data_IF_323363003061
#
_entry.id   IF_323363003061
#
_cell.length_a   1.000
_cell.length_b   1.000
_cell.length_c   1.000
_cell.angle_alpha   90.00
_cell.angle_beta   90.00
_cell.angle_gamma   90.00
#
_symmetry.space_group_name_H-M   'P 1'
#
loop_
_entity.id
_entity.type
_entity.pdbx_description
1 polymer ?
#
# COMPACT_ATOMS: atom_id res chain seq x y z
N UNK A 1 57.17 -29.42 -40.81
CA UNK A 1 57.05 -29.88 -39.40
C UNK A 1 57.15 -28.83 -38.26
N UNK A 2 56.12 -28.41 -37.71
CA UNK A 2 56.47 -28.00 -35.90
C UNK A 2 54.98 -28.39 -35.46
N UNK A 3 55.25 -28.82 -34.29
CA UNK A 3 54.21 -30.12 -33.37
C UNK A 3 53.53 -28.72 -32.96
N UNK A 4 52.13 -29.49 -32.73
CA UNK A 4 50.90 -28.89 -32.26
C UNK A 4 51.64 -28.75 -30.54
N UNK A 5 51.32 -27.03 -30.07
CA UNK A 5 51.12 -26.96 -28.91
C UNK A 5 49.64 -27.28 -27.95
N UNK A 6 49.64 -28.18 -27.28
CA UNK A 6 48.32 -28.83 -26.03
C UNK A 6 48.12 -27.36 -25.56
N UNK A 7 46.52 -26.89 -26.11
CA UNK A 7 45.93 -26.32 -25.29
C UNK A 7 45.24 -26.47 -24.08
N UNK A 8 46.28 -26.34 -22.77
CA UNK A 8 45.24 -26.70 -21.55
C UNK A 8 44.01 -26.33 -21.48
N UNK A 9 43.17 -26.87 -21.33
CA UNK A 9 41.68 -25.97 -21.10
C UNK A 9 41.76 -25.30 -19.27
N UNK A 10 41.41 -24.07 -19.62
CA UNK A 10 41.60 -23.12 -18.12
C UNK A 10 39.92 -24.48 -17.69
N UNK A 11 40.29 -24.52 -16.02
CA UNK A 11 39.50 -25.23 -15.68
C UNK A 11 38.17 -24.46 -15.81
N UNK A 12 36.86 -24.77 -15.65
CA UNK A 12 35.37 -23.89 -15.82
C UNK A 12 36.01 -23.21 -14.27
N UNK A 13 35.60 -21.94 -14.15
CA UNK A 13 35.56 -21.26 -12.50
C UNK A 13 34.53 -21.96 -11.89
N UNK A 14 34.65 -22.14 -10.70
CA UNK A 14 34.17 -22.84 -9.55
C UNK A 14 32.83 -22.01 -9.48
N UNK A 15 31.63 -21.38 -10.13
CA UNK A 15 30.61 -20.38 -9.44
C UNK A 15 30.98 -20.65 -7.39
N UNK A 16 31.12 -19.37 -7.09
CA UNK A 16 30.74 -19.25 -6.42
C UNK A 16 29.67 -19.84 -5.52
N UNK A 17 29.26 -20.41 -3.85
CA UNK A 17 28.40 -21.25 -3.71
C UNK A 17 27.32 -20.42 -3.44
N UNK A 18 26.24 -21.07 -3.78
CA UNK A 18 24.99 -19.77 -4.00
C UNK A 18 24.21 -20.03 -2.62
N UNK A 19 24.76 -18.71 -2.16
CA UNK A 19 23.94 -18.06 -0.93
C UNK A 19 22.03 -18.96 -0.59
N UNK A 20 21.36 -19.47 0.44
CA UNK A 20 20.12 -19.85 0.43
C UNK A 20 20.05 -19.33 1.86
N UNK A 21 18.70 -18.19 1.89
CA UNK A 21 18.04 -17.78 3.48
C UNK A 21 16.98 -19.40 3.82
N UNK A 22 16.78 -19.45 4.83
CA UNK A 22 16.34 -20.46 5.41
C UNK A 22 15.33 -19.07 6.26
N UNK A 23 14.09 -18.52 6.61
CA UNK A 23 13.07 -17.81 7.80
C UNK A 23 12.39 -18.84 8.09
N UNK A 24 12.17 -18.92 9.61
CA UNK A 24 11.51 -19.13 9.86
C UNK A 24 11.67 -18.56 11.73
N UNK A 25 10.43 -18.08 12.79
CA UNK A 25 10.32 -17.92 13.51
C UNK A 25 10.27 -18.78 14.74
N UNK A 26 10.42 -20.17 14.37
CA UNK A 26 10.87 -20.94 15.49
C UNK A 26 11.32 -22.22 14.88
N UNK A 27 11.60 -23.30 15.79
CA UNK A 27 12.26 -24.48 15.52
C UNK A 27 11.57 -25.52 14.69
N UNK A 28 11.87 -25.20 13.02
CA UNK A 28 10.99 -26.23 12.14
C UNK A 28 12.30 -27.14 11.58
N UNK A 29 11.56 -28.49 11.40
CA UNK A 29 12.86 -29.50 11.18
C UNK A 29 13.10 -29.14 9.90
N UNK A 30 12.57 -28.72 8.81
CA UNK A 30 13.17 -28.93 7.12
C UNK A 30 14.16 -27.88 7.89
N UNK A 31 13.91 -26.44 8.23
CA UNK A 31 15.33 -25.47 8.62
C UNK A 31 16.34 -26.37 9.10
N UNK A 32 16.79 -27.35 10.06
CA UNK A 32 17.44 -27.95 10.94
C UNK A 32 17.92 -28.79 9.94
N UNK A 33 16.92 -29.63 9.10
CA UNK A 33 17.40 -30.71 8.33
C UNK A 33 18.81 -30.04 7.14
N UNK A 34 18.01 -29.21 6.70
CA UNK A 34 18.72 -28.12 5.41
C UNK A 34 20.21 -27.70 5.92
N UNK A 35 19.80 -27.23 7.70
CA UNK A 35 21.01 -26.47 7.77
C UNK A 35 22.53 -27.35 8.20
N UNK A 36 21.78 -28.73 8.24
CA UNK A 36 22.70 -29.70 8.72
C UNK A 36 23.38 -30.54 7.21
N UNK A 37 22.07 -30.50 6.09
CA UNK A 37 22.64 -31.04 5.41
C UNK A 37 24.13 -30.31 4.18
N UNK A 38 23.79 -28.63 4.41
CA UNK A 38 24.42 -28.01 3.74
C UNK A 38 25.78 -27.52 4.44
N UNK A 39 26.01 -28.47 5.35
CA UNK A 39 27.47 -28.35 6.48
C UNK A 39 28.04 -30.13 5.42
N UNK A 40 27.30 -30.79 4.80
CA UNK A 40 27.99 -31.94 3.63
C UNK A 40 29.02 -31.41 2.94
N UNK A 41 30.16 -32.13 2.87
CA UNK A 41 31.15 -31.92 1.89
C UNK A 41 30.28 -32.09 0.49
N UNK A 42 29.63 -32.60 0.09
CA UNK A 42 28.51 -32.58 -1.01
C UNK A 42 27.90 -31.38 -1.73
N UNK A 43 27.42 -30.38 -0.41
CA UNK A 43 26.96 -29.53 -0.81
C UNK A 43 27.69 -28.51 -1.27
N UNK A 44 27.23 -27.76 -2.44
CA UNK A 44 27.69 -26.39 -3.00
C UNK A 44 27.09 -25.27 -3.08
N UNK A 45 26.44 -25.65 -1.65
CA UNK A 45 25.31 -24.39 -1.31
C UNK A 45 25.68 -23.65 0.01
N UNK A 46 25.66 -22.62 0.82
CA UNK A 46 25.79 -21.71 2.10
C UNK A 46 24.26 -21.42 2.16
N UNK A 47 23.50 -22.41 3.62
CA UNK A 47 22.21 -21.74 3.98
C UNK A 47 22.57 -21.44 5.12
N UNK A 48 21.93 -20.31 5.35
CA UNK A 48 21.76 -19.16 6.04
C UNK A 48 20.68 -19.41 7.02
N UNK A 49 20.86 -19.50 8.11
CA UNK A 49 19.42 -19.35 9.22
C UNK A 49 18.82 -18.47 9.61
N UNK A 50 17.66 -17.34 9.65
CA UNK A 50 17.05 -16.35 9.78
C UNK A 50 15.91 -16.55 10.84
N UNK A 51 15.82 -16.42 11.83
CA UNK A 51 14.80 -16.26 12.59
C UNK A 51 13.31 -15.42 12.31
N UNK A 52 13.86 -14.01 12.00
CA UNK A 52 12.92 -12.95 11.47
C UNK A 52 13.54 -12.76 10.31
N UNK A 53 12.12 -12.40 9.05
CA UNK A 53 12.20 -11.47 7.84
C UNK A 53 13.17 -10.38 8.12
N UNK A 54 13.19 -10.07 9.30
CA UNK A 54 14.06 -8.36 9.26
C UNK A 54 15.65 -8.55 9.22
N UNK A 55 16.20 -10.40 10.00
CA UNK A 55 17.45 -10.36 9.58
C UNK A 55 17.63 -10.91 8.13
N UNK A 56 16.56 -11.67 8.03
CA UNK A 56 16.84 -12.08 6.27
C UNK A 56 16.82 -10.67 5.28
N UNK A 57 15.83 -9.69 5.46
CA UNK A 57 16.02 -8.48 5.21
C UNK A 57 17.53 -7.86 5.08
N UNK A 58 18.05 -8.03 6.31
CA UNK A 58 19.33 -7.24 6.48
C UNK A 58 20.32 -8.10 5.49
N UNK A 59 20.19 -9.49 5.74
CA UNK A 59 21.26 -10.39 4.17
C UNK A 59 21.18 -9.73 3.25
N UNK A 60 20.48 -9.73 2.95
CA UNK A 60 19.63 -8.82 1.32
C UNK A 60 20.03 -7.92 0.85
N UNK A 61 20.21 -6.88 1.97
CA UNK A 61 20.76 -5.75 1.84
C UNK A 61 21.77 -5.05 2.36
N UNK A 62 22.78 -5.90 2.74
CA UNK A 62 24.23 -6.60 2.87
C UNK A 62 24.55 -6.40 1.87
N UNK A 63 24.42 -6.26 0.64
CA UNK A 63 24.67 -6.95 -1.09
C UNK A 63 25.24 -9.05 -1.78
N UNK A 64 24.93 -9.30 0.01
CA UNK A 64 25.46 -10.51 -0.94
C UNK A 64 24.49 -10.78 -1.61
N UNK A 65 25.03 -12.09 -2.77
CA UNK A 65 24.18 -12.50 -4.02
C UNK A 65 23.37 -14.17 -2.81
N UNK A 66 22.08 -13.31 -2.61
CA UNK A 66 21.29 -14.69 -2.32
C UNK A 66 20.66 -15.58 -3.46
N UNK A 67 20.55 -16.55 -3.66
CA UNK A 67 20.38 -17.27 -4.96
C UNK A 67 18.85 -17.84 -4.57
N UNK A 68 18.59 -17.76 -2.98
CA UNK A 68 16.83 -18.02 -2.76
C UNK A 68 16.23 -18.11 -1.58
N UNK A 69 15.39 -17.64 -1.29
CA UNK A 69 15.00 -17.22 0.12
C UNK A 69 14.00 -18.51 0.31
N UNK A 70 13.91 -19.39 1.16
CA UNK A 70 12.97 -20.40 1.78
C UNK A 70 12.50 -19.76 2.84
N UNK A 71 10.70 -19.28 3.27
CA UNK A 71 10.01 -18.29 3.84
C UNK A 71 9.11 -19.67 4.34
N UNK A 72 8.85 -20.20 6.39
CA UNK A 72 8.05 -20.85 6.47
C UNK A 72 6.62 -19.90 6.86
N UNK A 73 5.48 -20.63 6.08
CA UNK A 73 4.25 -20.13 5.88
C UNK A 73 4.10 -19.29 6.99
N UNK A 74 4.14 -19.66 8.44
CA UNK A 74 4.15 -19.21 9.99
C UNK A 74 5.18 -17.76 10.22
N UNK A 75 6.22 -17.27 8.95
CA UNK A 75 6.95 -16.41 9.46
C UNK A 75 6.97 -15.51 7.92
N UNK A 76 5.83 -15.78 6.63
CA UNK A 76 5.67 -15.20 5.92
C UNK A 76 5.35 -13.92 5.72
N UNK A 77 5.91 -12.77 4.65
CA UNK A 77 6.18 -11.43 4.95
C UNK A 77 6.33 -10.64 3.53
N UNK A 78 5.06 -9.73 3.11
CA UNK A 78 5.33 -9.31 1.97
C UNK A 78 6.46 -8.66 1.13
N UNK A 79 6.98 -7.93 2.53
CA UNK A 79 7.80 -6.69 2.41
C UNK A 79 9.14 -7.65 2.02
N UNK A 80 9.59 -8.55 2.96
CA UNK A 80 10.82 -9.72 2.64
C UNK A 80 11.02 -10.00 1.30
N UNK A 81 9.22 -10.44 0.64
CA UNK A 81 9.53 -10.95 -0.33
C UNK A 81 9.39 -10.23 -1.74
N UNK A 82 8.80 -8.82 -1.62
CA UNK A 82 9.10 -8.15 -2.74
C UNK A 82 10.66 -7.69 -2.19
N UNK A 83 11.14 -7.58 -1.22
CA UNK A 83 12.93 -7.46 -0.94
C UNK A 83 13.84 -8.10 -2.15
N UNK A 84 13.48 -9.48 -1.45
CA UNK A 84 13.88 -10.59 -2.21
C UNK A 84 14.06 -10.28 -4.16
N UNK A 85 12.75 -10.38 -4.17
CA UNK A 85 12.26 -10.28 -6.05
C UNK A 85 13.44 -8.88 -6.46
N UNK A 86 13.25 -7.73 -5.70
CA UNK A 86 13.91 -5.92 -6.38
C UNK A 86 15.87 -6.29 -6.04
N UNK A 87 15.99 -7.45 -5.23
CA UNK A 87 17.22 -8.39 -5.46
C UNK A 87 17.23 -9.02 -6.85
N UNK A 88 16.71 -9.76 -7.54
CA UNK A 88 16.51 -10.42 -8.59
C UNK A 88 16.62 -12.44 -7.91
N UNK A 89 16.23 -12.29 -6.33
CA UNK A 89 16.27 -13.01 -5.82
C UNK A 89 14.32 -13.77 -5.96
N UNK A 90 14.74 -15.15 -5.64
CA UNK A 90 12.77 -15.81 -5.62
C UNK A 90 13.07 -16.52 -4.44
N UNK A 91 11.64 -15.81 -3.99
CA UNK A 91 11.27 -16.52 -3.02
C UNK A 91 10.04 -18.05 -3.10
N UNK A 92 10.41 -18.80 -2.16
CA UNK A 92 9.86 -20.09 -2.04
C UNK A 92 9.10 -20.36 -0.86
N UNK A 93 7.29 -20.50 -0.70
CA UNK A 93 6.89 -20.75 0.99
C UNK A 93 6.80 -22.16 1.09
N UNK A 94 7.48 -22.04 2.24
CA UNK A 94 7.50 -23.77 2.90
C UNK A 94 6.19 -23.90 3.65
N UNK A 95 5.69 -25.02 3.34
CA UNK A 95 3.83 -25.35 3.92
C UNK A 95 4.05 -25.30 5.62
N UNK A 96 3.44 -24.57 5.85
CA UNK A 96 2.73 -25.11 7.22
C UNK A 96 1.33 -25.49 7.15
N UNK A 97 1.23 -26.62 7.72
CA UNK A 97 0.04 -27.09 8.07
C UNK A 97 -1.10 -26.41 8.69
N UNK A 98 -0.67 -25.79 9.79
CA UNK A 98 -1.55 -24.69 10.67
C UNK A 98 -1.54 -23.42 10.53
N UNK A 99 -0.69 -23.38 9.03
CA UNK A 99 -0.56 -22.08 8.45
C UNK A 99 -1.30 -21.84 7.00
N UNK A 100 -2.51 -21.68 6.71
CA UNK A 100 -2.50 -21.58 5.01
C UNK A 100 -2.36 -20.02 4.68
N UNK A 101 -1.37 -19.81 3.94
CA UNK A 101 -0.98 -18.69 3.58
C UNK A 101 -0.74 -19.10 1.39
N UNK A 102 -1.45 -17.92 0.91
CA UNK A 102 -1.31 -18.66 -0.27
C UNK A 102 -0.16 -17.87 -1.15
N UNK A 103 0.57 -18.76 -1.92
CA UNK A 103 2.18 -18.68 -2.10
C UNK A 103 2.05 -17.66 -3.32
N UNK A 104 1.18 -17.82 -4.53
CA UNK A 104 0.46 -17.02 -5.32
C UNK A 104 0.46 -15.04 -5.01
N UNK A 105 -0.29 -15.19 -4.04
CA UNK A 105 -0.72 -13.90 -3.50
C UNK A 105 0.46 -13.26 -2.61
N UNK A 106 1.11 -13.79 -2.13
CA UNK A 106 2.49 -13.56 -1.60
C UNK A 106 3.80 -13.01 -2.45
N UNK A 107 3.17 -13.88 -3.40
CA UNK A 107 4.13 -13.09 -4.93
C UNK A 107 5.34 -14.26 -4.61
N UNK A 108 5.58 -15.63 -4.20
CA UNK A 108 6.54 -16.81 -3.91
C UNK A 108 6.39 -17.04 -5.41
N UNK A 109 7.68 -18.02 -5.92
CA UNK A 109 7.94 -18.47 -7.05
C UNK A 109 7.15 -19.84 -7.36
N UNK A 110 7.25 -20.43 -5.99
CA UNK A 110 6.50 -21.64 -5.88
C UNK A 110 5.89 -21.84 -4.20
N UNK A 111 5.56 -22.83 -3.79
CA UNK A 111 5.84 -23.77 -2.74
C UNK A 111 6.14 -25.13 -2.69
N UNK A 112 6.67 -25.62 -1.34
CA UNK A 112 7.19 -26.93 -1.01
C UNK A 112 6.73 -27.21 0.33
N UNK A 113 6.60 -28.71 0.35
CA UNK A 113 6.03 -29.51 1.80
C UNK A 113 7.19 -29.39 2.55
N UNK A 114 6.58 -29.34 3.79
CA UNK A 114 8.17 -28.88 5.30
C UNK A 114 9.12 -30.14 5.24
N UNK A 115 8.71 -31.27 3.99
CA UNK A 115 9.50 -32.03 4.62
C UNK A 115 10.67 -32.28 3.40
N UNK A 116 11.33 -31.10 2.68
CA UNK A 116 11.95 -30.56 1.93
C UNK A 116 13.42 -31.27 2.29
N UNK A 117 14.27 -31.81 1.54
CA UNK A 117 15.34 -32.59 1.41
C UNK A 117 16.34 -31.83 0.89
N UNK A 118 17.70 -31.71 0.95
CA UNK A 118 18.58 -31.38 0.29
C UNK A 118 18.94 -31.36 -1.69
N UNK A 119 18.20 -32.43 -1.71
CA UNK A 119 18.54 -32.88 -3.30
C UNK A 119 16.82 -32.18 -3.74
N UNK A 120 15.67 -31.57 -3.27
CA UNK A 120 14.81 -30.82 -3.44
C UNK A 120 15.09 -28.88 -3.81
N UNK A 121 16.42 -28.97 -2.35
CA UNK A 121 16.90 -27.78 -2.53
C UNK A 121 17.58 -27.57 -3.86
N UNK A 122 18.38 -28.35 -3.77
CA UNK A 122 19.11 -28.26 -5.66
C UNK A 122 18.80 -28.16 -6.56
N UNK A 123 17.34 -29.03 -7.10
CA UNK A 123 16.60 -29.26 -7.74
C UNK A 123 15.48 -27.37 -7.84
N UNK A 124 15.31 -26.81 -6.47
CA UNK A 124 14.68 -25.40 -6.85
C UNK A 124 15.69 -24.41 -7.13
N UNK A 125 16.90 -24.82 -6.71
CA UNK A 125 18.25 -23.67 -7.25
C UNK A 125 18.66 -23.76 -8.95
N UNK A 126 18.40 -25.28 -9.05
CA UNK A 126 18.71 -25.14 -10.58
C UNK A 126 17.52 -24.44 -11.50
N UNK A 127 16.27 -24.78 -11.20
CA UNK A 127 15.13 -23.98 -11.95
C UNK A 127 14.88 -22.54 -11.06
N UNK A 128 15.43 -21.93 -10.41
CA UNK A 128 14.88 -20.55 -9.92
C UNK A 128 16.50 -19.49 -9.29
N UNK A 129 17.35 -20.48 -9.49
CA UNK A 129 18.37 -19.62 -8.87
C UNK A 129 19.12 -19.23 -9.67
N UNK A 130 19.20 -18.94 -11.37
CA UNK A 130 19.68 -18.48 -12.13
C UNK A 130 19.34 -16.92 -12.32
N UNK A 131 20.12 -15.81 -13.03
CA UNK A 131 19.77 -14.72 -12.77
C UNK A 131 18.45 -14.78 -13.53
N UNK A 132 17.50 -13.24 -13.43
CA UNK A 132 16.36 -13.72 -14.08
C UNK A 132 16.59 -13.24 -15.44
N UNK A 133 16.16 -14.27 -15.94
CA UNK A 133 16.04 -14.23 -18.04
C UNK A 133 14.81 -12.72 -17.96
N UNK A 134 15.42 -12.11 -18.62
CA UNK A 134 14.24 -11.15 -19.26
C UNK A 134 13.16 -11.62 -20.24
N UNK A 135 13.22 -12.96 -19.69
CA UNK A 135 12.02 -14.22 -20.60
C UNK A 135 11.61 -14.85 -19.37
N UNK A 136 11.51 -14.67 -18.38
CA UNK A 136 10.35 -15.14 -17.66
C UNK A 136 9.28 -14.80 -17.79
N UNK A 137 8.74 -14.75 -18.54
CA UNK A 137 7.24 -14.79 -18.80
C UNK A 137 6.87 -14.96 -17.58
N UNK A 138 6.30 -13.76 -16.41
CA UNK A 138 5.90 -13.66 -15.58
C UNK A 138 4.47 -14.65 -16.29
N UNK A 139 4.00 -15.44 -16.28
CA UNK A 139 3.21 -15.90 -16.25
C UNK A 139 2.14 -15.13 -15.07
N UNK A 140 1.43 -13.88 -15.70
CA UNK A 140 0.57 -12.99 -15.36
C UNK A 140 -0.39 -14.25 -15.82
N UNK A 141 -0.45 -15.49 -14.59
CA UNK A 141 -1.75 -15.51 -14.25
C UNK A 141 -2.73 -14.50 -13.97
N UNK A 142 -3.12 -13.66 -14.88
CA UNK A 142 -4.39 -13.68 -14.72
C UNK A 142 -4.89 -14.42 -13.94
N UNK A 143 -5.39 -14.42 -12.64
CA UNK A 143 -6.20 -15.07 -12.45
C UNK A 143 -7.15 -14.51 -12.95
N UNK A 144 -8.00 -15.46 -13.54
CA UNK A 144 -9.17 -15.06 -14.34
C UNK A 144 -10.56 -14.47 -13.69
N UNK A 145 -10.18 -13.18 -13.24
CA UNK A 145 -11.22 -12.48 -12.50
C UNK A 145 -12.51 -12.33 -12.81
N UNK A 146 -12.56 -13.17 -13.93
CA UNK A 146 -14.09 -13.34 -14.70
C UNK A 146 -14.75 -13.55 -13.64
N UNK A 147 -15.63 -12.66 -12.54
CA UNK A 147 -16.44 -12.99 -11.55
C UNK A 147 -16.12 -12.42 -10.51
N UNK A 148 -14.63 -12.10 -9.92
CA UNK A 148 -14.63 -11.20 -9.08
C UNK A 148 -15.29 -9.77 -8.98
N UNK A 149 -16.09 -9.37 -8.26
CA UNK A 149 -16.26 -7.66 -8.46
C UNK A 149 -15.31 -6.83 -8.27
N UNK A 150 -15.44 -5.93 -9.20
CA UNK A 150 -14.45 -4.88 -9.41
C UNK A 150 -14.17 -4.16 -8.04
N UNK A 151 -12.65 -4.13 -8.25
CA UNK A 151 -12.91 -3.37 -6.60
C UNK A 151 -13.11 -2.29 -6.08
N UNK A 152 -13.47 -1.86 -5.39
CA UNK A 152 -14.36 -0.33 -4.35
C UNK A 152 -13.35 0.89 -5.03
N UNK A 153 -14.11 1.52 -5.12
CA UNK A 153 -13.52 3.12 -5.75
C UNK A 153 -12.63 3.63 -4.39
N UNK A 154 -11.58 4.15 -4.13
CA UNK A 154 -10.69 4.57 -3.44
C UNK A 154 -10.09 5.77 -3.86
N UNK A 155 -10.48 6.85 -2.84
CA UNK A 155 -10.24 8.72 -2.58
C UNK A 155 -9.35 8.65 -1.75
N UNK A 156 -8.33 9.16 -2.61
CA UNK A 156 -7.09 9.48 -1.34
C UNK A 156 -7.00 10.77 -1.42
N UNK A 157 -7.18 11.30 -0.08
CA UNK A 157 -7.24 12.65 0.46
C UNK A 157 -5.76 13.65 1.20
N UNK A 158 -5.27 14.40 0.54
CA UNK A 158 -4.24 14.79 1.12
C UNK A 158 -3.96 16.14 0.98
N UNK A 159 -2.92 17.03 1.25
CA UNK A 159 -2.69 18.73 1.12
C UNK A 159 -1.47 19.35 1.70
N UNK A 160 -1.08 20.42 2.25
CA UNK A 160 -0.49 20.74 2.86
C UNK A 160 -1.04 21.06 4.02
N UNK A 161 0.21 20.72 5.41
CA UNK A 161 -0.13 21.42 6.02
C UNK A 161 -0.89 22.53 6.68
N UNK A 162 -1.57 21.92 7.61
CA UNK A 162 -3.01 23.00 7.90
C UNK A 162 -4.22 22.94 7.01
N UNK A 163 -3.93 22.78 5.84
CA UNK A 163 -4.81 22.78 4.98
C UNK A 163 -6.27 21.89 5.53
N UNK A 164 -6.69 21.57 6.58
CA UNK A 164 -7.82 20.77 6.65
C UNK A 164 -8.42 19.22 5.41
N UNK A 165 -6.71 18.88 5.80
CA UNK A 165 -7.49 17.54 4.82
C UNK A 165 -8.04 16.57 5.15
N UNK A 166 -8.09 16.21 7.01
CA UNK A 166 -9.01 15.17 7.76
C UNK A 166 -10.62 15.66 7.38
N UNK A 167 -10.34 17.17 7.91
CA UNK A 167 -12.02 17.34 7.54
C UNK A 167 -12.65 17.70 5.90
N UNK A 168 -11.88 17.40 5.55
CA UNK A 168 -12.45 17.58 3.97
C UNK A 168 -12.40 16.03 3.94
N UNK A 169 -11.66 15.11 4.38
CA UNK A 169 -12.08 13.47 4.06
C UNK A 169 -13.15 12.75 5.06
N UNK A 170 -13.48 13.61 6.21
CA UNK A 170 -14.47 12.88 7.19
C UNK A 170 -15.81 13.77 6.14
N UNK A 171 -16.08 14.83 5.72
CA UNK A 171 -16.79 14.93 4.60
C UNK A 171 -17.30 15.02 3.65
N UNK A 172 -16.67 14.42 3.00
CA UNK A 172 -16.32 13.30 1.76
C UNK A 172 -16.95 11.88 2.48
N UNK A 173 -16.44 11.16 3.21
CA UNK A 173 -16.90 10.45 3.90
C UNK A 173 -18.19 10.17 4.17
N UNK A 174 -18.66 10.79 4.91
CA UNK A 174 -19.78 11.58 4.76
C UNK A 174 -21.49 11.38 4.64
N UNK A 175 -20.87 12.13 3.46
CA UNK A 175 -21.50 12.75 2.20
C UNK A 175 -21.86 11.34 1.20
N UNK A 176 -21.06 10.53 1.03
CA UNK A 176 -20.57 9.05 -0.22
C UNK A 176 -21.77 8.92 1.05
N UNK A 177 -21.47 8.23 2.22
CA UNK A 177 -22.66 7.49 2.90
C UNK A 177 -23.79 7.90 3.18
N UNK A 178 -23.71 9.19 3.34
CA UNK A 178 -25.19 9.48 3.31
C UNK A 178 -25.85 9.76 1.73
N UNK A 179 -25.18 9.60 0.75
CA UNK A 179 -25.96 9.26 -0.58
C UNK A 179 -26.06 7.86 -1.07
N UNK A 180 -25.21 6.95 -0.31
CA UNK A 180 -25.98 5.27 -0.17
C UNK A 180 -27.02 4.90 0.64
N UNK A 181 -26.92 5.69 1.36
CA UNK A 181 -28.42 5.47 2.44
C UNK A 181 -29.80 5.70 1.63
N UNK A 182 -29.53 6.81 0.95
CA UNK A 182 -30.58 7.63 -0.17
C UNK A 182 -31.28 6.10 -0.93
N UNK A 183 -30.00 5.72 -1.34
CA UNK A 183 -29.93 4.89 -2.40
C UNK A 183 -30.59 3.18 -1.77
N UNK A 184 -31.00 2.83 -0.46
CA UNK A 184 -31.34 1.62 0.33
C UNK A 184 -30.00 1.14 0.66
N UNK A 185 -28.56 1.50 0.51
CA UNK A 185 -27.67 0.57 1.32
C UNK A 185 -27.16 0.78 2.61
N UNK A 186 -26.54 -0.57 3.05
CA UNK A 186 -26.19 -0.21 4.59
C UNK A 186 -25.43 1.13 4.86
N UNK A 187 -25.38 1.19 6.54
CA UNK A 187 -25.16 2.37 6.39
C UNK A 187 -23.30 2.39 6.29
N UNK A 188 -23.25 1.01 6.67
CA UNK A 188 -21.52 0.54 7.07
C UNK A 188 -20.82 0.79 5.34
N UNK A 189 -21.39 0.95 4.62
CA UNK A 189 -20.94 0.75 3.24
C UNK A 189 -19.00 1.99 2.82
N UNK A 190 -19.46 2.86 3.43
CA UNK A 190 -17.95 4.04 2.87
C UNK A 190 -17.03 3.51 4.03
N UNK A 191 -16.05 3.19 4.06
CA UNK A 191 -14.82 3.51 4.86
C UNK A 191 -14.46 5.16 5.36
N UNK A 192 -13.94 5.51 6.52
CA UNK A 192 -12.96 6.23 6.38
C UNK A 192 -11.97 5.80 6.99
N UNK A 193 -10.42 5.95 6.72
CA UNK A 193 -9.37 5.41 7.03
C UNK A 193 -8.29 6.51 7.43
N UNK A 194 -7.88 6.69 8.57
CA UNK A 194 -6.39 7.44 9.04
C UNK A 194 -5.49 6.77 8.54
N UNK A 195 -5.13 7.20 7.78
CA UNK A 195 -3.29 7.04 6.91
C UNK A 195 -2.69 8.05 7.47
N UNK A 196 -2.50 8.80 8.36
CA UNK A 196 -1.65 10.01 8.97
C UNK A 196 -0.82 9.76 9.82
N UNK A 197 -0.04 9.77 10.27
CA UNK A 197 1.35 9.66 11.46
C UNK A 197 0.56 10.53 12.59
N UNK A 198 -0.72 11.45 12.66
CA UNK A 198 -0.85 12.62 13.59
C UNK A 198 -2.34 11.59 14.39
N UNK A 199 -2.60 10.25 13.84
CA UNK A 199 -3.92 9.68 14.09
C UNK A 199 -5.04 11.12 14.69
N UNK A 200 -5.15 12.08 13.72
CA UNK A 200 -6.19 13.07 14.19
C UNK A 200 -7.72 12.90 14.00
N UNK A 201 -8.13 11.19 13.91
CA UNK A 201 -9.50 10.95 13.50
C UNK A 201 -10.12 10.56 14.65
N UNK A 202 -9.11 9.75 15.22
CA UNK A 202 -9.37 9.49 16.99
C UNK A 202 -9.83 10.44 17.86
N UNK A 203 -9.08 11.71 17.89
CA UNK A 203 -9.45 12.73 18.61
C UNK A 203 -11.14 13.41 18.29
N UNK A 204 -11.00 13.54 17.09
CA UNK A 204 -11.70 14.04 15.87
C UNK A 204 -13.83 13.18 16.17
N UNK A 205 -12.88 11.97 16.63
CA UNK A 205 -14.43 10.81 16.86
C UNK A 205 -14.48 10.73 18.50
N UNK A 206 -13.87 11.38 19.37
CA UNK A 206 -14.39 11.09 20.73
C UNK A 206 -13.99 9.18 21.03
N UNK A 207 -12.87 8.73 20.30
CA UNK A 207 -12.33 7.47 20.59
C UNK A 207 -11.09 7.52 21.44
N UNK A 208 -10.97 6.31 22.15
CA UNK A 208 -10.23 6.22 23.00
C UNK A 208 -8.42 5.43 22.13
N UNK A 209 -7.73 5.41 22.80
CA UNK A 209 -6.21 4.22 22.45
C UNK A 209 -6.90 2.81 21.61
N UNK A 210 -8.18 1.94 22.43
CA UNK A 210 -8.24 0.28 22.89
C UNK A 210 -9.28 0.00 21.45
N UNK A 211 -8.69 1.02 20.80
CA UNK A 211 -9.98 0.57 19.28
C UNK A 211 -9.04 0.17 17.95
N UNK A 212 -8.77 -0.97 17.76
CA UNK A 212 -8.14 -1.38 16.63
C UNK A 212 -8.07 -0.59 15.67
N UNK A 213 -7.14 -0.64 14.80
CA UNK A 213 -7.32 0.40 13.52
C UNK A 213 -5.77 -0.37 12.33
N UNK A 214 -5.28 0.93 12.08
CA UNK A 214 -4.48 0.85 10.83
C UNK A 214 -3.06 -0.15 11.43
N UNK A 215 -2.38 -0.25 12.40
CA UNK A 215 -1.75 -0.96 12.79
C UNK A 215 -2.13 -2.97 12.66
N UNK A 216 -3.25 -2.72 13.37
CA UNK A 216 -4.13 -4.52 12.83
C UNK A 216 -3.90 -4.69 11.53
N UNK A 217 -4.76 -3.89 10.64
CA UNK A 217 -5.20 -3.35 9.61
C UNK A 217 -3.43 -4.20 8.52
N UNK A 218 -2.57 -3.69 8.79
CA UNK A 218 -1.10 -3.89 8.16
C UNK A 218 -0.42 -5.33 8.63
N UNK A 219 -0.85 -5.60 10.28
CA UNK A 219 -0.13 -6.91 10.14
C UNK A 219 -1.04 -8.07 9.91
N UNK A 220 -2.23 -7.65 9.90
CA UNK A 220 -2.96 -8.91 9.09
C UNK A 220 -2.72 -8.63 7.31
N UNK A 221 -2.55 -8.37 7.15
CA UNK A 221 -2.21 -8.43 5.52
C UNK A 221 -0.44 -8.65 5.10
N UNK A 222 0.16 -8.67 6.01
CA UNK A 222 1.43 -8.96 6.43
C UNK A 222 1.77 -9.88 5.65
N UNK A 223 1.71 -11.21 6.10
CA UNK A 223 1.62 -12.33 5.82
C UNK A 223 0.70 -13.46 5.21
N UNK A 224 -0.82 -13.12 5.05
CA UNK A 224 -1.55 -13.83 4.37
C UNK A 224 -2.80 -12.72 3.78
N UNK A 225 -3.23 -13.46 2.97
CA UNK A 225 -4.92 -12.13 2.69
C UNK A 225 -5.98 -12.36 3.37
N UNK A 226 -6.22 -11.43 4.33
CA UNK A 226 -6.87 -11.30 4.91
C UNK A 226 -8.67 -11.52 4.55
N UNK A 227 -9.20 -11.95 5.39
CA UNK A 227 -10.60 -12.27 5.33
C UNK A 227 -11.56 -10.41 5.08
N UNK A 228 -12.17 -10.58 4.46
CA UNK A 228 -12.81 -9.01 4.67
C UNK A 228 -13.97 -8.63 5.71
N UNK A 229 -14.54 -9.97 6.76
CA UNK A 229 -14.66 -9.93 7.99
C UNK A 229 -13.73 -9.25 9.01
N UNK A 230 -12.30 -9.82 9.32
CA UNK A 230 -11.32 -9.36 9.73
C UNK A 230 -11.03 -8.15 10.01
N UNK A 231 -11.19 -7.67 8.43
CA UNK A 231 -10.88 -6.08 8.08
C UNK A 231 -12.05 -5.29 8.51
N UNK A 232 -13.43 -5.83 8.27
CA UNK A 232 -14.51 -4.91 9.00
C UNK A 232 -14.68 -4.58 10.29
N UNK A 233 -13.95 -5.69 11.41
CA UNK A 233 -13.96 -5.75 12.49
C UNK A 233 -12.94 -4.60 13.11
N UNK A 234 -12.01 -4.24 12.40
CA UNK A 234 -11.03 -3.07 12.18
C UNK A 234 -11.90 -1.67 12.92
N UNK A 235 -13.04 -1.77 11.28
CA UNK A 235 -13.73 -0.46 11.70
C UNK A 235 -14.49 -0.02 12.65
N UNK A 236 -14.60 0.91 13.47
CA UNK A 236 -15.60 1.24 14.27
C UNK A 236 -16.40 2.22 14.07
N UNK A 237 -17.73 2.05 14.61
CA UNK A 237 -19.06 2.81 13.97
C UNK A 237 -19.13 4.23 15.18
N UNK A 238 -19.28 5.07 14.40
CA UNK A 238 -19.86 6.63 15.26
C UNK A 238 -20.90 6.90 14.95
N UNK A 239 -21.43 7.23 16.00
CA UNK A 239 -22.68 7.71 16.38
C UNK A 239 -22.86 9.32 15.25
N UNK A 240 -24.08 9.21 14.73
CA UNK A 240 -23.91 10.31 13.84
C UNK A 240 -23.40 10.54 12.73
N UNK A 241 -22.40 9.41 12.61
CA UNK A 241 -21.58 9.23 11.24
C UNK A 241 -21.83 8.47 10.34
N UNK A 242 -21.72 8.50 8.82
CA UNK A 242 -22.18 7.91 8.16
C UNK A 242 -21.04 6.88 7.42
N UNK A 243 -20.14 6.32 8.25
CA UNK A 243 -19.01 5.87 7.62
C UNK A 243 -18.65 4.91 8.36
N UNK A 244 -17.69 3.90 8.19
CA UNK A 244 -16.96 3.24 9.32
C UNK A 244 -15.40 3.56 9.28
N UNK A 245 -15.48 3.51 10.44
CA UNK A 245 -14.03 4.28 10.50
C UNK A 245 -12.94 3.64 11.11
N UNK A 246 -11.65 3.30 10.45
CA UNK A 246 -10.20 2.80 10.90
C UNK A 246 -9.48 3.48 11.38
N UNK A 247 -9.16 3.38 12.53
CA UNK A 247 -8.48 4.82 13.51
C UNK A 247 -6.87 4.81 12.66
N UNK A 248 -6.47 5.84 12.61
CA UNK A 248 -4.82 5.89 12.66
C UNK A 248 -4.17 5.16 13.58
N UNK A 249 -2.14 4.71 13.57
CA UNK A 249 -1.61 4.66 14.64
C UNK A 249 -1.78 5.68 15.69
N UNK A 250 -1.76 5.64 17.07
CA UNK A 250 -1.56 6.71 18.27
C UNK A 250 -0.31 6.52 18.46
N UNK A 251 0.90 6.04 18.05
CA UNK A 251 2.00 6.17 18.11
C UNK A 251 2.66 5.56 16.71
N UNK A 252 4.02 7.05 16.64
CA UNK A 252 4.32 6.20 15.18
C UNK A 252 4.62 5.01 15.78
N UNK A 253 4.60 4.19 14.60
CA UNK A 253 4.76 2.75 14.10
C UNK A 253 6.36 2.93 14.11
N UNK A 254 6.60 1.67 15.07
CA UNK A 254 8.72 1.24 15.02
C UNK A 254 8.58 1.48 13.69
N UNK A 255 9.64 2.10 12.71
CA UNK A 255 10.48 1.80 11.55
C UNK A 255 10.51 0.31 11.92
N UNK A 256 10.01 0.25 10.81
CA UNK A 256 9.78 -1.14 9.65
C UNK A 256 8.53 -2.13 9.81
N UNK A 257 7.49 -1.20 10.61
CA UNK A 257 6.25 -1.94 10.86
C UNK A 257 5.54 -2.92 9.43
N UNK A 258 5.79 -1.57 8.84
CA UNK A 258 4.90 -2.48 7.31
C UNK A 258 5.46 -1.79 6.24
N UNK A 259 6.16 -2.18 5.00
CA UNK A 259 6.81 -1.95 3.86
C UNK A 259 5.30 -1.68 2.94
N UNK A 260 6.11 -1.12 1.88
CA UNK A 260 5.23 -0.91 0.41
C UNK A 260 4.38 -2.41 0.46
N UNK A 261 4.93 -3.27 0.11
CA UNK A 261 3.57 -4.45 -0.44
C UNK A 261 3.00 -4.71 0.88
N UNK A 262 3.02 -4.94 1.95
CA UNK A 262 2.24 -4.62 3.49
C UNK A 262 1.15 -3.68 3.15
N UNK A 263 1.56 -2.45 2.67
CA UNK A 263 0.61 -1.81 2.64
C UNK A 263 -0.14 -1.35 1.85
N UNK A 264 -0.02 -2.04 0.06
CA UNK A 264 -0.70 -2.27 -0.52
C UNK A 264 -1.42 -3.29 -0.81
N UNK A 265 -1.11 -4.30 0.04
CA UNK A 265 -2.36 -5.44 0.28
C UNK A 265 -3.28 -5.33 0.96
N UNK A 266 -2.71 -3.92 2.13
CA UNK A 266 -4.01 -3.46 3.45
C UNK A 266 -4.91 -2.34 2.35
N UNK A 267 -4.69 -1.85 1.53
CA UNK A 267 -5.46 -0.62 0.60
C UNK A 267 -6.15 -1.54 -0.43
N UNK A 268 -5.64 -3.01 -0.43
CA UNK A 268 -6.58 -3.76 -1.56
C UNK A 268 -7.33 -4.61 -0.51
N UNK A 269 -7.58 -5.11 0.67
CA UNK A 269 -8.21 -5.77 1.26
C UNK A 269 -9.17 -4.92 1.98
N UNK A 270 -9.03 -3.22 2.39
CA UNK A 270 -9.85 -2.46 2.59
C UNK A 270 -10.93 -2.31 1.35
N UNK A 271 -10.55 -2.32 0.04
CA UNK A 271 -11.58 -2.05 -1.27
C UNK A 271 -12.41 -2.80 -1.64
N UNK A 272 -12.04 -4.39 -1.03
CA UNK A 272 -12.39 -6.14 -0.96
C UNK A 272 -13.52 -5.52 -0.01
N UNK A 273 -13.61 -4.71 1.05
CA UNK A 273 -14.27 -5.05 2.29
C UNK A 273 -15.19 -4.17 2.39
N UNK A 274 -14.95 -2.88 1.69
CA UNK A 274 -15.87 -2.13 1.63
C UNK A 274 -16.28 -1.65 0.73
N UNK A 275 -17.73 -1.04 0.11
CA UNK A 275 -18.27 -0.34 -1.29
C UNK A 275 -17.28 1.02 -1.79
N UNK A 276 -17.23 1.88 -0.99
CA UNK A 276 -16.72 3.10 -1.14
C UNK A 276 -14.95 3.08 0.14
N UNK A 277 -14.00 3.43 -0.12
CA UNK A 277 -12.71 3.88 0.62
C UNK A 277 -12.52 5.12 0.74
N UNK A 278 -12.36 5.88 1.87
CA UNK A 278 -11.83 7.27 1.64
C UNK A 278 -10.63 7.38 2.40
N UNK A 279 -9.67 7.56 2.09
CA UNK A 279 -8.32 7.54 3.17
C UNK A 279 -7.53 8.75 3.16
N UNK A 280 -7.37 9.26 4.54
CA UNK A 280 -7.06 10.72 4.79
C UNK A 280 -6.07 10.51 5.04
N UNK A 281 -4.59 10.62 3.39
CA UNK A 281 -3.44 11.06 3.18
C UNK A 281 -2.57 11.72 4.32
N UNK A 282 -3.22 13.21 5.05
CA UNK A 282 -3.05 14.32 5.36
C UNK A 282 -1.96 15.00 4.62
N UNK A 283 -1.05 15.20 5.43
CA UNK A 283 0.12 16.21 4.54
C UNK A 283 1.37 14.96 4.51
N UNK A 284 1.36 15.05 3.38
CA UNK A 284 2.45 14.03 2.59
C UNK A 284 3.09 15.46 1.90
N UNK A 285 4.19 15.63 2.37
CA UNK A 285 5.54 16.48 2.21
C UNK A 285 5.97 15.95 1.03
N UNK A 286 7.35 16.90 0.47
CA UNK A 286 8.07 16.08 -0.52
C UNK A 286 8.64 14.73 -0.38
N UNK A 287 8.10 14.23 0.81
CA UNK A 287 8.42 12.50 0.86
C UNK A 287 7.85 11.50 -0.31
N UNK A 288 6.57 12.09 -0.89
CA UNK A 288 6.58 11.27 -2.61
C UNK A 288 7.83 11.10 -2.87
N UNK A 289 8.66 11.49 -3.19
CA UNK A 289 9.75 11.20 -4.12
C UNK A 289 11.30 10.96 -3.48
N UNK A 290 11.49 10.91 -1.92
CA UNK A 290 12.57 10.54 -1.51
C UNK A 290 12.82 8.82 -0.74
N UNK A 291 14.38 8.85 -0.73
CA UNK A 291 14.50 7.43 -0.16
C UNK A 291 13.76 6.47 0.68
N UNK A 292 12.68 7.93 1.72
CA UNK A 292 11.47 6.93 2.68
C UNK A 292 10.63 7.24 2.17
N UNK A 293 10.56 5.89 1.29
CA UNK A 293 9.08 5.89 0.38
C UNK A 293 8.21 5.05 1.26
N UNK A 294 8.51 4.61 2.38
CA UNK A 294 7.39 3.91 3.35
C UNK A 294 6.67 4.56 4.03
N UNK A 295 5.95 5.79 3.24
CA UNK A 295 4.80 6.32 3.92
C UNK A 295 3.60 5.56 4.08
N UNK A 296 3.98 4.31 4.16
CA UNK A 296 3.24 3.53 5.25
C UNK A 296 2.07 3.47 4.29
N UNK A 297 0.38 3.48 4.92
CA UNK A 297 -1.07 3.42 4.15
C UNK A 297 -1.31 4.42 3.06
N UNK A 298 -0.80 5.55 3.78
CA UNK A 298 -0.66 6.83 3.05
C UNK A 298 -0.16 7.05 1.32
N UNK A 299 0.67 6.17 1.50
CA UNK A 299 1.46 6.24 0.06
C UNK A 299 1.27 5.02 -0.69
N UNK A 300 0.39 3.89 -0.40
CA UNK A 300 -0.22 2.95 -0.88
C UNK A 300 -1.64 3.34 -1.32
N UNK A 301 -2.33 4.04 -0.22
CA UNK A 301 -3.62 4.94 -0.81
C UNK A 301 -3.34 5.78 -2.05
N UNK A 302 -2.50 6.48 -2.28
CA UNK A 302 -2.09 7.52 -3.47
C UNK A 302 -1.88 7.24 -5.06
N UNK A 303 -0.97 6.07 -4.62
CA UNK A 303 -0.52 4.78 -5.73
C UNK A 303 -1.82 3.75 -6.83
N UNK A 304 -2.97 3.49 -5.52
CA UNK A 304 -3.79 3.00 -6.09
C UNK A 304 -5.00 4.02 -5.74
N UNK A 305 -5.09 5.03 -5.69
CA UNK A 305 -6.32 6.06 -5.90
C UNK A 305 -7.13 6.22 -7.39
N UNK A 306 -8.53 5.72 -7.00
CA UNK A 306 -9.14 6.45 -8.75
C UNK A 306 -9.28 7.28 -8.52
N UNK A 307 -9.57 8.53 -7.15
CA UNK A 307 -9.55 10.08 -7.50
C UNK A 307 -8.57 10.54 -6.17
N UNK A 308 -7.89 11.31 -6.46
CA UNK A 308 -7.14 12.06 -5.78
C UNK A 308 -7.84 13.89 -5.41
N UNK A 309 -8.02 13.71 -3.90
CA UNK A 309 -8.60 15.17 -3.28
C UNK A 309 -7.44 16.24 -2.95
N UNK A 310 -6.82 16.98 -3.74
CA UNK A 310 -5.75 17.82 -3.38
C UNK A 310 -6.26 18.89 -2.64
N UNK A 311 -5.74 19.32 -1.12
CA UNK A 311 -6.53 19.91 0.06
C UNK A 311 -5.52 21.46 -0.04
N UNK A 312 -5.84 22.40 -0.28
CA UNK A 312 -5.10 23.91 -0.10
C UNK A 312 -6.00 24.70 0.63
N UNK A 313 -5.28 25.57 0.85
CA UNK A 313 -5.97 27.35 1.33
C UNK A 313 -5.29 27.95 0.08
N UNK A 314 -6.54 29.35 0.60
CA UNK A 314 -6.01 30.21 0.04
C UNK A 314 -5.04 31.07 0.57
N UNK A 315 -4.40 32.31 -0.18
CA UNK A 315 -3.21 33.06 0.22
C UNK A 315 -1.86 32.44 -0.35
N UNK A 316 -0.96 33.02 -0.48
CA UNK A 316 0.72 32.81 -1.12
C UNK A 316 1.26 31.73 -0.65
N UNK A 317 1.72 31.59 0.69
CA UNK A 317 2.08 30.27 1.33
C UNK A 317 1.40 28.92 0.73
N UNK A 318 -0.25 29.25 1.13
CA UNK A 318 -0.69 27.92 0.56
C UNK A 318 -1.09 27.45 -0.80
N UNK A 319 -1.24 28.60 -1.34
CA UNK A 319 -1.18 28.33 -3.12
C UNK A 319 0.22 27.99 -3.33
N UNK A 320 1.04 28.32 -3.11
CA UNK A 320 2.58 27.84 -3.65
C UNK A 320 2.81 26.59 -3.17
N UNK A 321 2.67 26.23 -2.10
CA UNK A 321 2.79 24.23 -1.33
C UNK A 321 1.93 23.75 -2.24
N UNK A 322 0.84 24.03 -2.06
CA UNK A 322 -0.59 23.31 -3.38
C UNK A 322 0.06 23.06 -4.50
N UNK A 323 0.83 24.12 -5.11
CA UNK A 323 1.52 23.72 -6.57
C UNK A 323 2.07 23.08 -6.87
N UNK A 324 3.31 23.31 -5.71
CA UNK A 324 4.31 22.06 -5.96
C UNK A 324 3.51 20.44 -5.97
N UNK A 325 3.32 20.60 -4.66
CA UNK A 325 2.36 19.03 -4.33
C UNK A 325 1.31 18.59 -5.73
N UNK A 326 1.11 19.58 -6.15
CA UNK A 326 0.03 19.37 -7.62
C UNK A 326 1.10 18.48 -8.92
N UNK A 327 2.57 19.26 -8.68
CA UNK A 327 3.38 18.98 -10.06
C UNK A 327 3.75 17.48 -9.58
N UNK A 328 4.01 17.34 -8.22
CA UNK A 328 4.74 15.96 -7.21
C UNK A 328 3.51 15.09 -7.99
N UNK A 329 2.53 15.19 -7.68
CA UNK A 329 0.94 14.18 -7.96
C UNK A 329 1.00 14.06 -9.63
N UNK A 330 1.26 14.87 -10.19
CA UNK A 330 1.69 15.09 -12.10
C UNK A 330 2.41 14.40 -12.70
N UNK A 331 3.64 14.27 -11.44
CA UNK A 331 4.95 13.11 -11.97
C UNK A 331 4.60 11.70 -11.48
N UNK A 332 3.99 11.48 -10.36
CA UNK A 332 3.63 9.85 -10.48
C UNK A 332 2.76 9.06 -10.62
N UNK A 333 1.40 10.38 -10.55
CA UNK A 333 -0.02 9.86 -11.31
C UNK A 333 -0.41 10.66 -12.27
N UNK A 334 -0.01 10.81 -13.40
CA UNK A 334 -0.26 12.11 -14.44
C UNK A 334 -1.49 11.39 -15.23
N UNK A 335 -2.24 10.05 -14.75
CA UNK A 335 -4.07 9.82 -15.42
C UNK A 335 -4.32 9.98 -14.68
N UNK A 336 -3.91 10.10 -13.47
CA UNK A 336 -5.20 9.93 -11.88
C UNK A 336 -6.66 11.05 -12.11
N UNK A 337 -7.02 11.50 -12.16
CA UNK A 337 -8.37 12.19 -11.53
C UNK A 337 -7.79 13.11 -10.59
N UNK A 338 -7.97 14.48 -10.61
CA UNK A 338 -7.16 14.93 -9.54
C UNK A 338 -8.34 16.52 -9.10
N UNK A 339 -8.84 16.47 -7.68
CA UNK A 339 -9.89 17.50 -7.29
C UNK A 339 -8.94 18.45 -6.38
N UNK A 340 -9.49 19.58 -6.70
CA UNK A 340 -8.23 20.46 -5.90
C UNK A 340 -9.58 21.26 -5.39
N UNK A 341 -9.17 20.97 -3.98
CA UNK A 341 -10.32 21.83 -3.00
C UNK A 341 -9.46 23.43 -2.25
N UNK A 342 -10.10 24.55 -2.56
CA UNK A 342 -9.58 25.43 -1.70
C UNK A 342 -10.42 25.77 -0.62
N UNK A 343 -9.70 25.28 0.41
CA UNK A 343 -10.36 24.68 1.88
C UNK A 343 -10.37 26.69 2.62
N UNK A 344 -11.48 26.37 3.07
CA UNK A 344 -11.12 28.55 4.32
C UNK A 344 -11.71 29.64 3.55
N UNK A 345 -12.27 29.36 2.28
CA UNK A 345 -12.04 30.39 1.68
C UNK A 345 -12.69 31.80 2.25
N UNK A 346 -12.22 32.93 1.96
CA UNK A 346 -13.04 34.22 2.49
C UNK A 346 -14.17 34.64 1.42
N UNK A 347 -15.31 35.46 1.90
CA UNK A 347 -16.50 35.52 0.99
C UNK A 347 -16.06 36.36 -0.31
N UNK A 348 -14.85 36.57 -0.56
CA UNK A 348 -14.10 37.63 -1.48
C UNK A 348 -13.53 36.76 -3.24
N UNK A 349 -14.49 37.41 -3.92
CA UNK A 349 -13.79 36.89 -5.60
C UNK A 349 -12.46 36.34 -5.70
N UNK A 350 -11.42 37.60 -4.98
CA UNK A 350 -10.13 38.07 -5.57
C UNK A 350 -8.96 36.66 -4.94
N UNK A 351 -9.65 36.09 -3.49
CA UNK A 351 -8.77 35.45 -3.09
C UNK A 351 -8.96 33.63 -4.23
N UNK A 352 -10.08 33.30 -4.50
CA UNK A 352 -10.41 32.66 -5.52
C UNK A 352 -9.74 32.21 -6.26
N UNK A 353 -9.85 33.93 -7.41
CA UNK A 353 -8.94 33.88 -8.40
C UNK A 353 -7.62 33.86 -8.64
N UNK A 354 -7.34 34.43 -7.77
CA UNK A 354 -5.73 33.89 -7.24
C UNK A 354 -5.31 32.94 -7.15
N UNK A 355 -6.09 32.07 -5.91
CA UNK A 355 -5.85 30.50 -5.94
C UNK A 355 -5.82 29.68 -7.85
N UNK A 356 -6.91 29.88 -8.02
CA UNK A 356 -6.95 29.05 -9.39
C UNK A 356 -5.83 29.65 -10.55
N UNK A 357 -5.60 31.20 -10.43
CA UNK A 357 -4.85 31.40 -11.41
C UNK A 357 -3.03 30.67 -11.03
N UNK A 358 -2.79 30.49 -9.93
CA UNK A 358 -1.35 30.02 -9.51
C UNK A 358 -1.55 28.57 -9.65
N UNK A 359 -2.33 27.83 -9.60
CA UNK A 359 -2.26 26.00 -10.08
C UNK A 359 -2.05 25.96 -11.29
N UNK A 360 -0.89 25.10 -11.32
CA UNK A 360 -0.30 24.36 -12.82
C UNK A 360 -1.41 23.79 -13.76
N UNK A 361 -1.46 24.69 -14.98
CA UNK A 361 -1.99 23.91 -15.91
C UNK A 361 -1.66 22.30 -16.55
N UNK A 362 -2.31 21.53 -16.11
CA UNK A 362 -2.28 19.90 -17.03
C UNK A 362 -2.94 20.14 -18.51
N UNK A 363 -1.64 20.25 -19.49
CA UNK A 363 -2.15 19.53 -20.33
C UNK A 363 -2.94 18.57 -20.70
N UNK A 364 -4.18 18.57 -21.72
CA UNK A 364 -5.07 17.80 -22.22
C UNK A 364 -3.95 16.14 -22.53
N UNK A 365 -3.04 16.41 -22.83
CA UNK A 365 -1.91 15.10 -23.08
C UNK A 365 -1.60 14.27 -22.00
N UNK A 366 -1.61 15.01 -20.47
CA UNK A 366 -0.44 14.46 -19.43
C UNK A 366 -2.30 14.54 -18.85
N UNK A 367 -3.12 14.14 -18.88
CA UNK A 367 -4.49 14.13 -18.05
C UNK A 367 -5.54 14.70 -18.05
N UNK A 368 -6.79 14.50 -17.15
CA UNK A 368 -7.28 15.78 -17.39
C UNK A 368 -7.52 16.91 -16.42
N UNK A 369 -8.39 17.50 -16.93
CA UNK A 369 -7.85 19.39 -16.29
C UNK A 369 -8.31 18.98 -14.62
N UNK A 370 -7.71 20.16 -14.26
CA UNK A 370 -7.21 19.84 -12.62
C UNK A 370 -9.42 20.74 -12.63
N UNK A 371 -10.07 19.55 -11.43
CA UNK A 371 -11.18 20.68 -11.27
C UNK A 371 -10.80 21.59 -9.64
N UNK A 372 -11.79 22.63 -9.64
CA UNK A 372 -11.33 23.21 -8.49
C UNK A 372 -12.52 23.48 -7.62
N UNK A 373 -12.68 23.12 -6.32
CA UNK A 373 -13.91 22.99 -5.66
C UNK A 373 -13.72 24.26 -4.58
N UNK A 374 -14.30 25.17 -4.25
CA UNK A 374 -14.31 26.48 -2.97
C UNK A 374 -15.23 25.95 -2.12
N UNK A 375 -14.16 25.58 -0.78
CA UNK A 375 -15.26 25.65 0.29
C UNK A 375 -14.95 26.67 0.93
N UNK A 376 -16.00 27.62 1.69
CA UNK A 376 -16.02 28.48 2.81
C UNK A 376 -15.28 28.22 4.19
N UNK A 377 -14.83 29.39 4.54
CA UNK A 377 -14.47 29.08 5.91
C UNK A 377 -15.74 28.35 6.06
N UNK A 378 -15.64 27.07 7.30
CA UNK A 378 -16.79 26.74 8.59
C UNK A 378 -16.67 27.63 9.88
N UNK A 379 -17.57 27.65 10.13
CA UNK A 379 -18.25 28.07 11.65
C UNK A 379 -18.12 27.34 12.49
N UNK A 380 -17.60 27.13 13.81
CA UNK A 380 -18.01 26.01 14.79
C UNK A 380 -17.08 24.91 14.43
N UNK A 381 -15.78 24.59 13.48
CA UNK A 381 -15.31 23.78 12.91
C UNK A 381 -14.79 22.92 14.20
N UNK A 382 -14.23 24.13 15.31
CA UNK A 382 -13.60 23.10 17.12
C UNK A 382 -14.37 22.56 17.25
N UNK A 383 -15.83 23.22 17.23
CA UNK A 383 -16.69 22.13 18.34
C UNK A 383 -17.45 20.80 17.91
N UNK A 384 -17.50 21.09 16.01
CA UNK A 384 -17.28 19.73 15.30
C UNK A 384 -16.31 18.60 15.67
N UNK A 385 -14.95 19.17 15.52
CA UNK A 385 -14.10 18.59 16.19
C UNK A 385 -13.85 17.90 17.90
N UNK A 386 -14.38 18.70 18.51
CA UNK A 386 -14.53 18.36 20.08
C UNK A 386 -15.63 17.54 20.60
N UNK A 387 -16.97 17.94 20.58
CA UNK A 387 -18.33 17.46 20.63
C UNK A 387 -18.65 16.48 19.96
N UNK A 388 -18.03 16.18 18.45
CA UNK A 388 -18.50 14.82 17.66
C UNK A 388 -19.69 15.22 17.14
N UNK A 389 -19.85 16.58 16.80
CA UNK A 389 -21.32 17.15 16.45
C UNK A 389 -21.55 17.01 14.83
N UNK A 390 -22.54 16.89 14.21
CA UNK A 390 -22.84 17.51 12.96
C UNK A 390 -22.02 18.20 12.10
N UNK A 391 -21.92 17.26 11.37
CA UNK A 391 -21.05 17.80 9.90
C UNK A 391 -22.40 18.29 9.30
N UNK A 392 -21.79 19.39 8.80
CA UNK A 392 -22.69 20.20 7.32
C UNK A 392 -22.84 19.91 6.29
N UNK A 393 -24.31 18.94 6.62
CA UNK A 393 -24.64 18.20 5.60
C UNK A 393 -24.34 18.79 3.93
N UNK A 394 -25.04 19.71 3.77
CA UNK A 394 -24.74 20.75 2.23
C UNK A 394 -23.73 20.28 1.94
N UNK A 395 -22.48 20.84 2.87
CA UNK A 395 -21.05 20.99 2.08
C UNK A 395 -20.53 19.78 2.04
N UNK A 396 -20.89 18.47 2.60
CA UNK A 396 -20.78 16.95 3.00
C UNK A 396 -21.34 16.03 1.13
N UNK A 397 -22.69 16.46 1.17
CA UNK A 397 -23.02 16.31 -0.10
C UNK A 397 -22.38 16.67 -1.33
N UNK A 398 -22.55 18.42 -1.30
CA UNK A 398 -21.34 19.11 -2.34
C UNK A 398 -20.63 18.11 -2.94
N UNK A 399 -19.49 18.34 -1.36
CA UNK A 399 -18.55 17.53 -2.07
C UNK A 399 -18.17 15.82 -2.69
N UNK A 400 -19.18 15.26 -1.70
CA UNK A 400 -19.89 14.13 -2.63
C UNK A 400 -19.92 13.98 -3.53
N UNK A 401 -20.76 15.00 -4.23
CA UNK A 401 -21.47 14.60 -5.74
C UNK A 401 -20.09 14.87 -6.72
N UNK A 402 -18.89 15.69 -6.14
CA UNK A 402 -18.13 16.16 -7.12
C UNK A 402 -16.88 15.15 -7.27
N UNK A 403 -16.25 14.30 -6.30
CA UNK A 403 -16.13 12.93 -5.87
C UNK A 403 -16.73 12.09 -6.76
N UNK A 404 -18.08 11.76 -6.71
CA UNK A 404 -18.79 10.59 -7.22
C UNK A 404 -18.85 10.84 -8.67
N UNK A 405 -18.97 12.17 -9.26
CA UNK A 405 -18.64 12.31 -10.68
C UNK A 405 -17.21 12.35 -11.71
N UNK A 406 -16.28 12.16 -10.78
CA UNK A 406 -14.81 11.97 -10.75
C UNK A 406 -14.67 10.72 -10.79
N UNK A 407 -15.22 9.63 -10.18
CA UNK A 407 -15.05 8.52 -9.92
C UNK A 407 -15.83 7.53 -10.81
N UNK A 408 -16.68 7.82 -11.93
CA UNK A 408 -17.37 7.52 -12.34
C UNK A 408 -17.10 7.72 -14.13
N UNK A 409 -16.48 9.00 -14.11
CA UNK A 409 -15.23 9.23 -15.37
C UNK A 409 -14.02 8.35 -15.55
N UNK A 410 -13.17 7.85 -14.50
CA UNK A 410 -12.36 7.12 -14.48
C UNK A 410 -12.51 5.59 -14.16
N UNK A 411 -13.93 4.78 -14.23
CA UNK A 411 -14.14 3.65 -14.45
C UNK A 411 -13.92 3.09 -15.96
N UNK A 412 -13.11 2.42 -16.31
CA UNK A 412 -12.86 2.06 -17.48
C UNK A 412 -14.46 2.09 -18.23
N UNK A 413 -14.49 2.66 -19.67
CA UNK A 413 -16.05 2.40 -20.28
C UNK A 413 -15.99 1.00 -20.52
N UNK A 414 -16.87 0.17 -20.19
CA UNK A 414 -16.85 -1.17 -21.09
C UNK A 414 -17.34 -0.78 -22.23
N UNK A 415 -17.39 -0.83 -23.66
CA UNK A 415 -17.30 -0.44 -24.78
C UNK A 415 -18.40 -1.94 -24.91
N UNK A 416 -19.64 -1.52 -24.70
CA UNK A 416 -21.19 -2.56 -25.05
C UNK A 416 -20.78 -3.24 -26.94
#
# INVERSE_FOLDING_TARGET
MPESVNGHGRPAATAAPGVVLGVAGTRRDWLTRLSRWSMSASARVEFLRCLTPTEAGAVLGAGRRVALVLIDAASADRDLIALARTHGTSSVLVRDPAHAADWVDLGCATQIDDDVTGDDLIELLNRLGGPPSATSDHVERSVDLTGAPAPAPLVAVLGTGGSGCTTIAMLIAHGLGSDGRRRGRSETTVALVDGTSSAALALYHDLGEAVPGVPELLELHRGDLADPSDVHDLAATVEGRRYALVLGAPRRPAPGLAGEATADAAVAGLRRTFATVVIDAGTVGLALSGPDRSIGLAGAAIRAADVIVAVGRPGLHGTHALARLLVEIGDQRPTAPVLVVCNATRRGAIDRRTFRSALPRRDTAEGPPLAVIDIARMRGLEEIHRSVADLPERTATALARRVASALHRSAPQVVA
#
